data_IF_876716581014
#
_entry.id   IF_876716581014
#
_cell.length_a   1.000
_cell.length_b   1.000
_cell.length_c   1.000
_cell.angle_alpha   90.00
_cell.angle_beta   90.00
_cell.angle_gamma   90.00
#
_symmetry.space_group_name_H-M   'P 1'
#
loop_
_entity.id
_entity.type
_entity.pdbx_description
1 polymer ?
#
# COMPACT_ATOMS: atom_id res chain seq x y z
N UNK A 1 -20.27 3.17 -4.39
CA UNK A 1 -19.33 2.17 -4.95
C UNK A 1 -18.65 3.04 -5.99
N UNK A 2 -17.02 2.84 -6.26
CA UNK A 2 -16.50 3.88 -7.27
C UNK A 2 -17.30 3.69 -8.39
N UNK A 3 -17.51 4.51 -9.53
CA UNK A 3 -17.61 4.34 -10.94
C UNK A 3 -16.44 3.34 -11.73
N UNK A 4 -17.20 2.42 -12.36
CA UNK A 4 -15.91 1.33 -13.43
C UNK A 4 -15.13 2.18 -13.79
N UNK A 5 -15.18 2.98 -14.36
CA UNK A 5 -14.32 3.74 -15.19
C UNK A 5 -13.52 4.98 -14.78
N UNK A 6 -13.38 4.89 -13.35
CA UNK A 6 -12.90 5.75 -12.24
C UNK A 6 -12.04 4.28 -11.62
N UNK A 7 -12.20 2.73 -11.57
CA UNK A 7 -11.60 2.15 -10.73
C UNK A 7 -10.19 1.65 -11.03
N UNK A 8 -9.51 1.47 -10.11
CA UNK A 8 -7.86 0.64 -10.78
C UNK A 8 -7.90 -0.49 -11.36
N UNK A 9 -8.99 -1.43 -11.35
CA UNK A 9 -9.33 -2.60 -11.49
C UNK A 9 -9.58 -2.40 -13.14
N UNK A 10 -10.49 -1.59 -13.11
CA UNK A 10 -10.76 -1.36 -14.95
C UNK A 10 -9.74 -0.62 -15.65
N UNK A 11 -9.09 0.52 -15.11
CA UNK A 11 -7.55 0.85 -15.58
C UNK A 11 -6.96 -0.04 -15.90
N UNK A 12 -6.90 -0.89 -15.20
CA UNK A 12 -5.55 -2.25 -15.34
C UNK A 12 -6.09 -3.21 -16.34
N UNK A 13 -7.45 -3.54 -16.72
CA UNK A 13 -7.67 -4.30 -17.47
C UNK A 13 -8.08 -3.55 -18.70
N UNK A 14 -8.21 -2.10 -18.96
CA UNK A 14 -7.74 -2.08 -20.44
C UNK A 14 -6.48 -1.36 -20.87
N UNK A 15 -5.29 -1.42 -20.09
CA UNK A 15 -4.06 -0.94 -20.17
C UNK A 15 -3.84 -2.51 -20.91
N UNK A 16 -3.79 -3.27 -19.79
CA UNK A 16 -3.24 -4.92 -20.28
C UNK A 16 -4.19 -5.13 -21.56
N UNK A 17 -5.61 -4.66 -21.72
CA UNK A 17 -6.09 -5.17 -23.27
C UNK A 17 -6.11 -4.96 -24.61
N UNK A 18 -5.05 -3.32 -24.22
CA UNK A 18 -4.48 -2.30 -25.31
C UNK A 18 -2.85 -3.20 -25.81
N UNK A 19 -2.51 -3.25 -24.02
CA UNK A 19 -1.08 -4.27 -24.61
C UNK A 19 -1.31 -5.60 -25.14
N UNK A 20 -2.59 -6.08 -25.27
CA UNK A 20 -2.58 -7.72 -25.47
C UNK A 20 -3.53 -7.38 -26.78
N UNK A 21 -3.76 -6.52 -27.74
CA UNK A 21 -4.28 -6.88 -28.94
C UNK A 21 -5.70 -6.81 -28.68
N UNK A 22 -6.32 -6.11 -27.39
CA UNK A 22 -8.05 -6.48 -27.39
C UNK A 22 -8.60 -7.69 -27.18
N UNK A 23 -7.77 -8.35 -26.53
CA UNK A 23 -8.30 -9.93 -25.59
C UNK A 23 -9.19 -9.61 -24.97
N UNK A 24 -9.48 -8.99 -23.61
CA UNK A 24 -10.17 -8.50 -22.90
C UNK A 24 -11.30 -8.48 -23.58
N UNK A 25 -11.76 -6.93 -24.63
CA UNK A 25 -12.54 -7.09 -25.46
C UNK A 25 -13.16 -7.62 -26.26
N UNK A 26 -12.53 -8.71 -26.59
CA UNK A 26 -12.76 -9.95 -27.62
C UNK A 26 -13.72 -11.14 -26.90
N UNK A 27 -13.07 -11.11 -25.75
CA UNK A 27 -13.49 -12.72 -25.22
C UNK A 27 -14.02 -12.49 -24.09
N UNK A 28 -14.23 -11.26 -23.28
CA UNK A 28 -14.85 -10.51 -22.36
C UNK A 28 -13.89 -11.13 -20.69
N UNK A 29 -14.17 -10.43 -20.02
CA UNK A 29 -13.61 -10.68 -18.16
C UNK A 29 -14.83 -10.15 -17.20
N UNK A 30 -14.69 -11.38 -16.50
CA UNK A 30 -15.57 -10.70 -15.06
C UNK A 30 -14.24 -10.66 -13.41
N UNK A 31 -14.55 -9.81 -13.17
CA UNK A 31 -13.31 -9.29 -12.45
C UNK A 31 -13.67 -9.23 -10.55
N UNK A 32 -13.47 -9.74 -9.65
CA UNK A 32 -14.09 -10.11 -8.44
C UNK A 32 -12.81 -9.71 -7.71
N UNK A 33 -13.23 -8.66 -6.78
CA UNK A 33 -12.03 -8.48 -5.55
C UNK A 33 -12.47 -8.70 -4.35
N UNK A 34 -12.05 -9.54 -3.92
CA UNK A 34 -11.93 -9.64 -1.83
C UNK A 34 -10.76 -8.34 -1.42
N UNK A 35 -11.54 -7.13 -0.64
CA UNK A 35 -10.68 -6.49 -0.52
C UNK A 35 -10.55 -6.49 1.38
N UNK A 36 -9.11 -6.78 1.45
CA UNK A 36 -8.69 -6.87 2.96
C UNK A 36 -7.82 -6.16 3.22
N UNK A 37 -7.87 -5.40 2.50
CA UNK A 37 -6.95 -3.43 2.63
C UNK A 37 -7.49 -2.45 3.18
N UNK A 38 -7.89 -1.70 3.94
CA UNK A 38 -9.14 -0.67 3.80
C UNK A 38 -8.48 0.71 3.12
N UNK A 39 -9.54 1.18 1.99
CA UNK A 39 -9.18 2.03 1.10
C UNK A 39 -9.20 3.53 1.60
N UNK A 40 -8.32 4.20 0.91
CA UNK A 40 -8.01 5.34 2.05
C UNK A 40 -6.95 5.98 2.71
N UNK A 41 -6.01 4.61 3.06
CA UNK A 41 -5.78 4.57 3.74
C UNK A 41 -4.29 4.51 4.05
N UNK A 42 -3.86 4.95 2.83
CA UNK A 42 -2.33 5.26 2.31
C UNK A 42 -1.96 3.99 2.46
N UNK A 43 -2.30 2.82 2.78
CA UNK A 43 -1.70 1.52 2.47
C UNK A 43 -1.70 0.66 0.90
N UNK A 44 -1.73 1.28 -0.41
CA UNK A 44 -1.47 1.42 -1.41
C UNK A 44 -2.63 -0.19 -1.81
N UNK A 45 -3.79 -0.03 -1.41
CA UNK A 45 -4.81 -1.04 -2.11
C UNK A 45 -5.26 -0.67 -3.34
N UNK A 46 -5.20 0.36 -3.46
CA UNK A 46 -5.46 0.74 -5.15
C UNK A 46 -4.28 0.27 -6.39
N UNK A 47 -3.18 0.17 -5.81
CA UNK A 47 -2.38 -0.29 -6.51
C UNK A 47 -2.32 -1.38 -6.49
N UNK A 48 -2.26 -2.19 -5.40
CA UNK A 48 -2.77 -3.86 -5.35
C UNK A 48 -3.76 -4.40 -6.19
N UNK A 49 -4.68 -3.92 -6.23
CA UNK A 49 -5.62 -4.10 -7.14
C UNK A 49 -5.67 -4.57 -8.54
N UNK A 50 -4.39 -3.39 -8.90
CA UNK A 50 -4.37 -2.77 -10.58
C UNK A 50 -3.39 -3.97 -10.55
N UNK A 51 -2.18 -4.42 -9.83
CA UNK A 51 -1.17 -5.80 -9.96
C UNK A 51 -1.90 -6.47 -9.95
N UNK A 52 -2.77 -7.07 -8.79
CA UNK A 52 -3.84 -8.64 -9.04
C UNK A 52 -4.43 -8.38 -10.33
N UNK A 53 -4.64 -7.21 -10.85
CA UNK A 53 -5.19 -7.55 -11.84
C UNK A 53 -4.76 -7.95 -13.24
N UNK A 54 -3.67 -7.22 -13.27
CA UNK A 54 -2.78 -7.46 -14.54
C UNK A 54 -1.77 -8.66 -14.56
N UNK A 55 -1.81 -9.03 -13.12
CA UNK A 55 -1.06 -10.56 -13.13
C UNK A 55 -2.23 -11.55 -13.58
N UNK A 56 -3.50 -11.50 -12.88
CA UNK A 56 -4.91 -12.78 -13.44
C UNK A 56 -5.20 -12.24 -14.77
N UNK A 57 -5.25 -10.83 -15.72
CA UNK A 57 -5.88 -11.12 -16.98
C UNK A 57 -4.24 -11.86 -17.88
N UNK A 58 -3.00 -11.58 -17.22
CA UNK A 58 -1.43 -12.71 -17.63
C UNK A 58 -1.39 -13.72 -17.68
N UNK A 59 -1.94 -14.44 -16.66
CA UNK A 59 -2.65 -15.82 -16.60
C UNK A 59 -3.99 -16.30 -17.24
N UNK A 60 -4.59 -15.80 -17.11
CA UNK A 60 -5.86 -16.29 -18.09
C UNK A 60 -5.63 -16.14 -19.17
N UNK A 61 -5.57 -15.17 -19.57
CA UNK A 61 -5.34 -15.19 -21.22
C UNK A 61 -3.90 -15.69 -21.81
N UNK A 62 -2.85 -16.17 -21.02
CA UNK A 62 -1.39 -16.65 -21.60
C UNK A 62 -1.06 -16.12 -22.04
N UNK A 63 -0.89 -14.60 -21.84
CA UNK A 63 -0.51 -13.76 -22.79
C UNK A 63 1.34 -13.50 -22.46
N UNK A 64 1.59 -14.12 -21.28
CA UNK A 64 3.03 -14.30 -21.05
C UNK A 64 4.04 -12.56 -20.73
N UNK A 65 3.44 -12.21 -20.23
CA UNK A 65 3.75 -10.90 -20.41
C UNK A 65 4.98 -10.98 -19.07
N UNK A 66 5.96 -10.62 -18.88
CA UNK A 66 7.28 -10.72 -17.97
C UNK A 66 6.75 -9.99 -17.06
N UNK A 67 7.13 -9.80 -15.29
CA UNK A 67 7.02 -9.07 -14.37
C UNK A 67 7.57 -7.26 -15.03
N UNK A 68 9.04 -7.16 -15.56
CA UNK A 68 9.25 -6.15 -16.25
C UNK A 68 8.34 -5.16 -17.31
N UNK A 69 7.67 -6.22 -18.13
CA UNK A 69 6.34 -5.61 -19.09
C UNK A 69 5.78 -5.40 -18.16
N UNK A 70 4.99 -6.51 -17.13
CA UNK A 70 3.86 -6.04 -16.87
C UNK A 70 4.00 -4.69 -15.44
N UNK A 71 5.46 -4.48 -15.06
CA UNK A 71 5.49 -2.83 -14.67
C UNK A 71 5.62 -2.08 -15.46
N UNK A 72 5.88 -2.15 -16.74
CA UNK A 72 5.69 -0.63 -17.75
C UNK A 72 4.25 -0.35 -17.76
N UNK A 73 3.24 -1.26 -17.56
CA UNK A 73 2.05 -1.13 -17.64
C UNK A 73 1.14 -0.69 -16.42
N UNK A 74 1.89 -1.29 -15.59
CA UNK A 74 1.36 -0.69 -14.24
C UNK A 74 1.95 0.45 -14.03
N UNK A 75 2.86 1.15 -14.41
CA UNK A 75 3.47 2.47 -14.42
C UNK A 75 2.13 3.40 -15.41
N UNK A 76 1.81 2.94 -15.80
CA UNK A 76 0.30 3.74 -16.92
C UNK A 76 -1.01 4.21 -15.72
N UNK A 77 -1.07 3.20 -15.17
CA UNK A 77 -1.98 3.07 -14.24
C UNK A 77 -1.96 3.88 -12.63
N UNK A 78 -0.90 3.28 -11.55
CA UNK A 78 -0.75 4.57 -10.56
C UNK A 78 1.19 4.33 -10.61
N UNK A 79 1.77 4.97 -9.52
CA UNK A 79 3.59 4.83 -9.64
C UNK A 79 3.49 3.84 -8.48
N UNK A 80 2.33 3.52 -7.84
CA UNK A 80 2.63 2.37 -6.61
C UNK A 80 2.61 1.32 -7.26
N UNK A 81 1.66 0.62 -8.40
CA UNK A 81 1.75 -0.27 -9.20
C UNK A 81 2.72 -1.55 -9.52
N UNK A 82 3.62 -1.00 -9.77
CA UNK A 82 5.02 -1.74 -9.81
C UNK A 82 5.64 -2.48 -8.35
N UNK A 83 5.69 -1.35 -7.67
CA UNK A 83 5.59 -2.20 -6.58
C UNK A 83 5.21 -3.55 -5.59
N UNK A 84 3.95 -2.96 -6.09
CA UNK A 84 2.95 -4.32 -5.78
C UNK A 84 3.10 -6.01 -6.85
N UNK A 85 3.67 -5.66 -7.98
CA UNK A 85 4.08 -6.70 -8.77
C UNK A 85 4.95 -7.53 -8.59
N UNK A 86 6.34 -6.69 -8.28
CA UNK A 86 7.67 -7.33 -7.15
C UNK A 86 6.89 -7.98 -5.95
N UNK A 87 6.20 -7.50 -5.15
CA UNK A 87 6.25 -7.71 -3.79
C UNK A 87 7.43 -7.49 -3.01
N UNK A 88 7.03 -7.96 -1.86
CA UNK A 88 8.48 -8.40 -0.72
C UNK A 88 8.30 -6.61 -0.01
N UNK A 89 9.87 -6.35 -0.33
CA UNK A 89 10.16 -5.16 0.23
C UNK A 89 11.21 -4.37 -0.33
N UNK A 90 11.37 -3.11 -0.90
CA UNK A 90 12.41 -2.35 -1.79
C UNK A 90 12.41 -1.45 -1.66
N UNK A 91 13.46 -0.76 -1.62
CA UNK A 91 13.70 0.83 -2.24
C UNK A 91 13.01 1.82 -3.31
N UNK A 92 12.14 2.20 -3.17
CA UNK A 92 11.70 2.87 -4.18
C UNK A 92 11.70 4.09 -4.97
N UNK A 93 12.14 4.59 -6.07
CA UNK A 93 12.51 6.14 -6.08
C UNK A 93 11.41 6.51 -7.25
N UNK A 94 11.88 8.22 -7.40
CA UNK A 94 11.03 8.34 -8.37
C UNK A 94 9.56 9.01 -8.10
N UNK A 95 8.59 8.64 -8.93
CA UNK A 95 7.00 9.10 -8.10
C UNK A 95 6.40 7.51 -7.67
N UNK A 96 7.23 6.37 -7.76
CA UNK A 96 7.02 5.22 -7.40
C UNK A 96 7.86 4.12 -8.22
N UNK A 97 7.85 4.91 -9.59
CA UNK A 97 8.35 3.31 -10.77
C UNK A 97 9.73 2.98 -10.66
N UNK A 98 10.55 3.50 -10.30
CA UNK A 98 11.85 2.97 -9.71
C UNK A 98 11.76 1.98 -8.67
N UNK A 99 11.64 0.59 -9.05
CA UNK A 99 11.55 0.00 -7.63
C UNK A 99 13.11 -1.30 -7.75
N UNK A 100 13.52 -1.06 -6.22
CA UNK A 100 15.20 -1.81 -6.50
C UNK A 100 14.53 -2.97 -4.88
N UNK A 101 14.51 -4.39 -5.12
CA UNK A 101 13.80 -5.11 -4.58
C UNK A 101 14.74 -5.06 -3.50
N UNK A 102 14.48 -5.50 -2.01
CA UNK A 102 15.45 -5.49 -1.08
C UNK A 102 15.28 -7.02 -0.47
N UNK A 103 16.14 -7.87 0.33
CA UNK A 103 15.28 -8.79 1.20
C UNK A 103 14.48 -8.48 2.30
N UNK A 104 13.61 -8.62 2.35
CA UNK A 104 12.38 -8.55 3.56
C UNK A 104 12.67 -9.47 5.04
N UNK A 105 12.44 -8.33 5.50
CA UNK A 105 13.24 -8.92 6.81
C UNK A 105 11.37 -9.49 7.75
N UNK A 106 11.20 -10.45 8.35
CA UNK A 106 10.02 -10.93 8.82
C UNK A 106 10.32 -11.43 10.68
N UNK A 107 10.62 -11.30 11.04
CA UNK A 107 11.62 -10.62 12.47
C UNK A 107 10.48 -9.88 12.91
N UNK A 108 9.67 -9.35 12.68
CA UNK A 108 8.73 -8.47 13.56
C UNK A 108 7.58 -8.26 13.67
N UNK A 109 6.74 -7.73 14.67
CA UNK A 109 5.04 -7.79 14.47
C UNK A 109 4.54 -6.01 13.46
N UNK A 110 3.84 -5.90 13.50
CA UNK A 110 3.09 -4.79 12.73
C UNK A 110 1.34 -4.61 13.37
N UNK A 111 1.47 -3.55 14.31
CA UNK A 111 0.08 -2.98 14.33
C UNK A 111 -0.52 -1.68 13.45
N UNK A 112 -1.28 -1.60 12.85
CA UNK A 112 -1.68 -0.47 11.78
C UNK A 112 -3.37 -0.42 12.32
N UNK A 113 -3.10 1.36 12.61
CA UNK A 113 -4.23 1.72 13.29
C UNK A 113 -5.00 2.38 12.62
N UNK A 114 -6.06 2.84 11.77
CA UNK A 114 -6.96 3.42 10.85
C UNK A 114 -8.12 3.95 11.68
N UNK A 115 -7.34 5.67 11.98
CA UNK A 115 -8.29 6.10 12.52
C UNK A 115 -9.88 6.61 11.37
N UNK A 116 -11.03 7.08 12.30
CA UNK A 116 -12.62 6.98 11.80
C UNK A 116 -12.93 7.83 10.39
N UNK A 117 -11.52 8.47 10.17
CA UNK A 117 -11.32 9.24 9.02
C UNK A 117 -10.12 9.04 8.37
N UNK A 118 -10.39 9.42 7.03
CA UNK A 118 -9.50 9.35 5.85
C UNK A 118 -8.97 10.43 5.36
N UNK A 119 -7.28 10.44 4.78
CA UNK A 119 -6.61 11.85 4.25
C UNK A 119 -7.02 12.10 3.31
N UNK A 120 -6.91 13.36 2.96
CA UNK A 120 -6.80 13.80 1.07
C UNK A 120 -4.80 13.70 0.99
N UNK A 121 -4.81 12.75 -0.48
CA UNK A 121 -3.73 12.97 -0.92
C UNK A 121 -3.03 14.83 -1.57
N UNK A 122 -3.99 15.09 -2.24
CA UNK A 122 -4.03 16.63 -2.56
C UNK A 122 -3.73 17.35 -1.32
N UNK A 123 -4.46 17.35 -0.49
CA UNK A 123 -3.88 17.94 1.14
C UNK A 123 -2.52 18.04 1.49
N UNK A 124 -2.42 16.51 1.74
CA UNK A 124 -0.93 16.08 2.55
C UNK A 124 0.29 16.52 1.36
N UNK A 125 0.03 16.83 0.03
CA UNK A 125 1.35 17.68 -0.80
C UNK A 125 1.09 18.86 -0.82
N UNK A 126 -0.56 19.65 -0.73
CA UNK A 126 -0.35 20.68 -0.45
C UNK A 126 0.12 21.68 1.06
N UNK A 127 0.38 20.52 1.35
CA UNK A 127 1.29 20.96 2.63
C UNK A 127 2.21 20.70 3.19
N UNK A 128 2.30 19.91 2.03
CA UNK A 128 4.22 19.86 2.42
C UNK A 128 5.21 20.55 1.21
N UNK A 129 4.39 21.33 0.14
CA UNK A 129 4.74 22.09 -0.63
C UNK A 129 4.89 23.76 -0.10
N UNK A 130 4.00 23.81 1.07
CA UNK A 130 3.66 25.03 1.71
C UNK A 130 4.99 25.60 2.45
N UNK A 131 5.22 23.62 3.13
CA UNK A 131 6.33 23.91 3.89
C UNK A 131 7.58 24.21 3.30
N UNK A 132 8.00 23.67 2.20
CA UNK A 132 8.87 23.36 1.33
C UNK A 132 9.57 25.03 0.83
N UNK A 133 7.95 25.72 0.51
CA UNK A 133 8.23 26.44 -0.08
C UNK A 133 8.82 27.71 0.47
N UNK A 134 8.72 27.49 2.15
CA UNK A 134 9.05 28.72 3.14
C UNK A 134 10.28 28.21 3.70
N UNK A 135 11.41 28.84 3.35
CA UNK A 135 12.51 28.73 3.40
C UNK A 135 13.35 28.95 5.34
N UNK A 136 12.20 29.66 5.68
CA UNK A 136 12.06 29.96 7.26
C UNK A 136 11.72 28.27 8.11
N UNK A 137 10.52 28.17 7.68
CA UNK A 137 9.77 27.04 7.98
C UNK A 137 10.50 25.69 7.94
N UNK A 138 10.94 25.93 6.51
CA UNK A 138 11.89 24.51 6.29
C UNK A 138 13.24 24.18 7.54
N UNK A 139 13.97 25.54 7.28
CA UNK A 139 15.02 25.66 8.28
C UNK A 139 14.72 25.18 9.81
N UNK A 140 13.88 25.73 10.11
CA UNK A 140 13.07 25.46 11.34
C UNK A 140 13.22 23.87 11.95
N UNK A 141 12.28 23.45 10.79
CA UNK A 141 11.44 22.54 10.51
C UNK A 141 12.76 21.46 10.84
N UNK A 142 13.61 21.46 9.66
CA UNK A 142 15.23 20.48 9.87
C UNK A 142 15.50 20.56 11.26
N UNK A 143 16.32 21.80 11.59
CA UNK A 143 16.62 22.10 13.29
C UNK A 143 15.88 21.35 14.38
N UNK A 144 14.63 21.55 14.39
CA UNK A 144 14.13 21.29 15.41
C UNK A 144 13.50 19.60 15.36
N UNK A 145 13.25 19.01 14.63
CA UNK A 145 13.12 17.45 14.23
C UNK A 145 14.48 17.22 13.50
N UNK A 146 15.55 17.27 13.44
CA UNK A 146 16.73 16.33 13.48
C UNK A 146 16.30 15.72 12.24
N UNK A 147 15.23 16.42 11.30
CA UNK A 147 14.94 15.51 10.03
C UNK A 147 16.47 15.52 8.96
N UNK A 148 17.05 14.24 9.26
CA UNK A 148 18.64 14.39 7.89
C UNK A 148 18.15 14.55 7.01
N UNK A 149 18.46 15.68 6.51
CA UNK A 149 18.32 16.21 4.80
C UNK A 149 18.85 15.18 3.83
N UNK A 150 19.87 13.79 4.51
CA UNK A 150 20.25 12.72 4.08
C UNK A 150 19.87 11.85 3.33
N UNK A 151 19.08 11.29 4.23
CA UNK A 151 18.57 9.68 3.44
C UNK A 151 17.96 9.90 1.92
N UNK A 152 17.78 10.45 1.29
CA UNK A 152 17.15 11.23 -0.37
C UNK A 152 18.80 10.91 -1.03
N UNK A 153 20.31 11.31 -0.21
CA UNK A 153 21.17 11.13 -0.92
C UNK A 153 21.80 9.59 -0.97
N UNK A 154 21.51 9.32 -0.10
CA UNK A 154 21.86 7.37 0.33
C UNK A 154 21.88 6.93 -0.44
N UNK A 155 23.09 5.69 -1.08
CA UNK A 155 23.09 4.78 -1.85
C UNK A 155 22.42 3.60 -1.54
N UNK A 156 21.81 3.00 -2.50
CA UNK A 156 21.16 1.93 -2.05
C UNK A 156 20.92 0.53 -0.91
N UNK A 157 22.89 0.83 -0.84
CA UNK A 157 23.17 -0.34 0.10
C UNK A 157 23.59 0.25 1.41
N UNK A 158 23.97 1.55 1.82
CA UNK A 158 23.71 2.30 2.61
C UNK A 158 22.11 1.96 3.47
N UNK A 159 20.80 2.36 2.76
CA UNK A 159 19.54 2.31 2.85
C UNK A 159 19.49 0.72 3.44
N UNK A 160 19.98 0.16 2.57
CA UNK A 160 19.63 -1.79 2.92
C UNK A 160 20.39 -1.89 4.08
N UNK A 161 21.45 -1.47 4.64
CA UNK A 161 22.45 -0.97 5.97
C UNK A 161 21.25 -0.84 7.40
N UNK A 162 20.82 0.89 6.90
CA UNK A 162 19.98 1.33 8.05
C UNK A 162 18.62 0.21 8.38
N UNK A 163 18.00 -0.24 7.33
CA UNK A 163 17.01 -1.39 7.32
C UNK A 163 17.09 -2.24 8.02
N UNK A 164 18.18 -3.40 7.53
CA UNK A 164 19.08 -3.77 9.02
C UNK A 164 19.21 -3.79 10.60
N UNK A 165 19.02 -2.56 10.45
CA UNK A 165 19.49 -1.73 12.32
C UNK A 165 18.34 -2.50 13.19
N UNK A 166 18.59 -2.61 14.14
CA UNK A 166 17.40 -2.70 14.93
C UNK A 166 16.34 -1.76 14.87
N UNK A 167 14.95 -2.14 15.36
CA UNK A 167 13.72 -1.24 15.02
C UNK A 167 13.57 -0.20 15.50
N UNK A 168 13.75 0.44 17.17
CA UNK A 168 14.45 1.78 17.75
C UNK A 168 15.31 2.66 16.99
N UNK A 169 16.32 1.78 16.45
CA UNK A 169 17.17 2.55 15.68
C UNK A 169 16.77 2.88 13.91
N UNK A 170 15.94 2.31 13.82
CA UNK A 170 15.64 3.07 12.49
C UNK A 170 15.12 4.70 12.39
N UNK A 171 16.11 4.22 11.06
CA UNK A 171 16.12 6.64 10.71
C UNK A 171 14.88 7.26 9.59
N UNK A 172 13.86 6.30 9.61
CA UNK A 172 13.42 6.11 8.45
C UNK A 172 12.09 7.19 8.65
N UNK A 173 11.83 7.97 7.91
CA UNK A 173 10.75 9.28 8.05
C UNK A 173 9.75 9.48 7.33
N UNK A 174 8.71 9.80 7.66
CA UNK A 174 7.34 10.20 6.43
C UNK A 174 7.19 11.51 6.79
N UNK A 175 7.91 12.16 5.38
CA UNK A 175 7.55 13.60 5.29
C UNK A 175 6.57 14.63 5.25
N UNK A 176 5.25 13.61 5.32
CA UNK A 176 3.90 14.09 5.16
C UNK A 176 2.86 14.22 6.90
N UNK A 177 4.11 12.90 7.40
CA UNK A 177 3.56 13.41 8.92
C UNK A 177 3.55 14.08 10.22
N UNK A 178 5.05 15.46 10.29
CA UNK A 178 5.38 16.67 10.31
C UNK A 178 4.01 17.78 10.26
N UNK A 179 3.90 17.65 8.91
CA UNK A 179 3.14 19.08 8.29
C UNK A 179 1.61 18.63 8.57
N UNK A 180 1.04 17.23 8.58
CA UNK A 180 -0.09 16.78 9.11
C UNK A 180 -0.54 16.79 10.27
N UNK A 181 0.78 16.46 11.26
CA UNK A 181 0.19 16.63 12.82
C UNK A 181 0.14 18.46 12.81
N UNK A 182 0.95 18.83 12.40
CA UNK A 182 0.81 20.70 12.67
C UNK A 182 -0.69 20.99 12.30
N UNK A 183 -1.10 20.35 11.12
CA UNK A 183 -2.32 21.29 10.50
C UNK A 183 -3.68 20.62 11.40
N UNK A 184 -3.45 19.18 11.30
CA UNK A 184 -4.73 18.67 12.23
C UNK A 184 -4.00 17.50 13.64
N UNK A 185 -4.12 18.24 14.77
CA UNK A 185 -3.26 18.21 15.97
C UNK A 185 -3.73 16.23 16.55
N UNK A 186 -5.00 15.85 15.67
CA UNK A 186 -5.75 14.56 16.04
C UNK A 186 -4.70 13.08 15.32
N UNK A 187 -3.96 13.80 14.53
CA UNK A 187 -2.53 12.87 13.84
C UNK A 187 -1.28 12.43 15.20
N UNK A 188 -1.31 13.53 15.81
CA UNK A 188 -0.67 13.30 16.89
C UNK A 188 -0.55 11.98 18.27
N UNK A 189 -2.56 12.26 18.39
CA UNK A 189 -2.65 11.58 18.91
C UNK A 189 -2.35 10.06 18.97
N UNK A 190 -2.51 9.55 17.17
CA UNK A 190 -2.53 8.08 16.60
C UNK A 190 -1.15 7.79 17.06
N UNK A 191 0.02 8.87 16.60
CA UNK A 191 1.17 8.70 16.87
C UNK A 191 1.47 8.23 18.46
N UNK A 192 1.00 8.85 19.23
CA UNK A 192 1.27 8.81 20.85
C UNK A 192 0.60 7.32 21.28
N UNK A 193 -0.62 7.07 21.11
CA UNK A 193 -1.17 5.77 21.38
C UNK A 193 -0.08 4.56 21.33
N UNK A 194 0.16 4.66 19.11
CA UNK A 194 1.31 3.14 19.49
C UNK A 194 2.22 3.11 19.89
N UNK A 195 2.83 4.48 20.43
CA UNK A 195 4.25 5.16 20.99
C UNK A 195 3.93 4.48 22.67
N UNK A 196 3.00 4.62 23.05
CA UNK A 196 2.73 4.46 24.26
C UNK A 196 2.07 2.95 24.65
N UNK A 197 1.63 2.35 23.71
CA UNK A 197 1.84 0.90 24.17
C UNK A 197 2.64 0.11 23.59
N UNK A 198 4.23 0.43 23.13
CA UNK A 198 5.24 -0.14 23.23
C UNK A 198 6.05 -0.39 21.75
N UNK A 199 5.09 0.70 20.65
CA UNK A 199 6.34 0.32 19.36
C UNK A 199 7.67 0.81 19.84
N UNK A 200 8.33 0.07 19.11
CA UNK A 200 10.02 0.69 18.57
C UNK A 200 10.01 2.03 17.52
N UNK A 201 8.92 1.56 16.31
CA UNK A 201 9.18 2.50 15.30
C UNK A 201 7.23 2.58 15.46
N UNK A 202 7.16 4.47 14.97
CA UNK A 202 5.55 4.69 14.43
C UNK A 202 5.90 5.77 13.63
N UNK A 203 5.24 5.20 12.39
CA UNK A 203 5.19 6.14 10.97
C UNK A 203 3.92 6.56 10.76
N UNK A 204 3.03 7.49 10.04
CA UNK A 204 2.06 7.63 8.85
C UNK A 204 2.53 6.84 7.88
N UNK A 205 1.17 6.42 7.17
CA UNK A 205 1.65 5.17 5.90
C UNK A 205 1.20 6.12 4.75
N UNK A 206 2.36 6.74 3.64
CA UNK A 206 2.06 7.61 3.10
C UNK A 206 1.36 8.61 3.25
N UNK A 207 0.86 9.44 2.86
CA UNK A 207 -0.13 10.92 3.08
C UNK A 207 -1.36 10.04 3.97
N UNK A 208 -1.31 9.43 4.87
CA UNK A 208 -2.50 8.77 5.72
C UNK A 208 -3.41 8.31 4.66
N UNK A 209 -4.39 8.01 5.81
CA UNK A 209 -4.68 8.41 7.78
C UNK A 209 -4.38 7.17 8.29
N UNK A 210 -3.80 5.99 7.95
CA UNK A 210 -3.26 4.82 8.99
C UNK A 210 -2.13 5.40 9.58
N UNK A 211 -1.83 5.07 10.37
CA UNK A 211 -0.81 4.70 11.14
C UNK A 211 0.02 3.54 11.54
N UNK A 212 1.05 3.20 11.80
CA UNK A 212 1.96 1.81 12.12
C UNK A 212 2.84 1.88 13.05
N UNK A 213 2.57 0.63 14.09
CA UNK A 213 3.59 0.75 15.00
C UNK A 213 4.62 -0.76 14.65
N UNK A 214 5.48 -0.37 14.78
CA UNK A 214 6.30 -2.14 14.92
C UNK A 214 7.05 -2.35 16.44
N UNK A 215 6.89 -3.40 16.56
CA UNK A 215 7.40 -4.13 17.57
C UNK A 215 8.43 -5.46 17.47
N UNK A 216 8.60 -5.99 18.26
CA UNK A 216 10.47 -7.14 17.91
C UNK A 216 9.41 -8.20 17.54
N UNK A 217 8.20 -8.68 17.90
CA UNK A 217 7.56 -9.66 17.26
C UNK A 217 6.22 -9.51 17.00
N UNK A 218 5.42 -10.58 16.58
CA UNK A 218 3.86 -10.68 16.05
C UNK A 218 3.20 -11.01 17.43
N UNK A 219 3.61 -11.50 18.67
CA UNK A 219 3.30 -11.71 19.72
C UNK A 219 2.96 -10.18 20.28
N UNK A 220 4.37 -9.62 20.68
CA UNK A 220 4.28 -7.96 21.22
C UNK A 220 3.32 -7.12 20.70
N UNK A 221 2.88 -7.40 18.79
CA UNK A 221 2.28 -6.62 18.56
C UNK A 221 0.50 -6.68 19.23
N UNK A 222 0.11 -7.82 19.02
CA UNK A 222 -1.03 -8.32 19.55
C UNK A 222 -1.33 -8.14 20.75
N UNK A 223 -0.48 -7.95 22.10
CA UNK A 223 -0.41 -7.35 23.34
C UNK A 223 -0.85 -6.00 23.25
N UNK A 224 0.44 -5.57 22.32
CA UNK A 224 -0.54 -3.53 22.46
C UNK A 224 -1.43 -4.11 21.67
N UNK A 225 -2.08 -4.34 20.65
CA UNK A 225 -3.25 -4.35 19.99
C UNK A 225 -4.48 -4.52 20.87
N UNK A 226 -4.42 -5.35 22.18
CA UNK A 226 -5.82 -5.44 22.79
C UNK A 226 -5.57 -3.92 23.75
N UNK A 227 -4.30 -3.56 24.22
CA UNK A 227 -4.13 -2.46 24.87
C UNK A 227 -5.02 -0.86 24.07
N UNK A 228 -4.07 -1.29 23.11
CA UNK A 228 -5.06 0.11 21.86
C UNK A 228 -6.21 0.38 21.95
N UNK A 229 -7.24 -0.97 21.87
CA UNK A 229 -8.73 -0.85 22.29
C UNK A 229 -9.20 -0.88 23.45
N UNK A 230 -8.45 -0.97 24.59
CA UNK A 230 -9.03 -0.14 25.53
C UNK A 230 -8.43 1.19 25.87
N UNK A 231 -7.29 1.72 25.33
CA UNK A 231 -6.83 2.78 25.58
C UNK A 231 -7.80 3.90 24.33
N UNK A 232 -8.21 3.57 23.26
CA UNK A 232 -8.70 4.10 22.53
C UNK A 232 -10.18 4.63 23.02
N UNK A 233 -11.01 3.19 23.48
CA UNK A 233 -12.28 3.36 24.48
C UNK A 233 -12.21 3.97 25.34
N UNK A 234 -11.63 4.67 26.03
CA UNK A 234 -11.33 5.20 27.13
C UNK A 234 -10.77 7.07 27.13
N UNK A 235 -10.43 7.01 26.00
CA UNK A 235 -10.44 8.30 25.04
C UNK A 235 -11.83 8.72 24.54
N UNK A 236 -12.83 8.58 25.00
CA UNK A 236 -13.69 8.61 24.26
C UNK A 236 -15.27 9.22 25.34
N UNK A 237 -15.32 10.38 25.04
CA UNK A 237 -16.66 11.59 25.23
C UNK A 237 -17.15 12.12 24.20
N UNK A 238 -15.98 12.15 22.71
CA UNK A 238 -16.46 13.18 21.50
C UNK A 238 -15.83 12.37 20.03
N UNK A 239 -15.77 11.22 20.21
CA UNK A 239 -15.16 10.35 18.74
C UNK A 239 -16.91 9.34 18.87
N UNK A 240 -17.35 8.81 19.38
CA UNK A 240 -17.95 7.79 19.88
C UNK A 240 -19.18 7.35 18.99
N UNK A 241 -18.88 8.03 17.59
CA UNK A 241 -19.82 7.20 16.76
C UNK A 241 -19.06 6.63 15.22
N UNK A 242 -17.70 6.99 14.86
CA UNK A 242 -17.24 6.06 14.37
C UNK A 242 -16.09 4.76 14.62
N UNK A 243 -16.14 3.89 13.41
CA UNK A 243 -15.32 2.81 14.16
C UNK A 243 -13.54 2.78 14.11
N UNK A 244 -12.93 2.09 14.90
CA UNK A 244 -11.61 3.01 14.47
C UNK A 244 -11.15 0.83 14.08
N UNK A 245 -10.71 0.99 12.54
CA UNK A 245 -9.91 -0.54 12.46
C UNK A 245 -8.64 -0.66 13.14
N UNK A 246 -8.16 -2.12 13.66
CA UNK A 246 -6.79 -2.29 13.89
C UNK A 246 -6.64 -3.27 13.55
N UNK A 247 -5.48 -3.48 12.85
CA UNK A 247 -5.06 -4.84 12.45
C UNK A 247 -3.17 -5.45 13.35
N UNK A 248 -3.23 -6.23 13.02
CA UNK A 248 -2.22 -7.38 13.49
C UNK A 248 -1.74 -7.63 12.31
N UNK A 249 -0.52 -7.83 11.87
CA UNK A 249 0.21 -8.31 10.95
C UNK A 249 1.55 -8.71 10.66
N UNK A 250 2.08 -9.59 10.29
CA UNK A 250 3.67 -9.88 10.24
C UNK A 250 3.78 -9.78 8.62
N UNK A 251 4.54 -8.81 8.71
CA UNK A 251 5.43 -9.39 7.47
C UNK A 251 5.59 -9.72 6.53
N UNK A 252 4.42 -9.63 5.19
CA UNK A 252 4.86 -10.79 3.81
C UNK A 252 3.33 -12.02 4.54
N UNK A 253 2.25 -11.51 5.40
CA UNK A 253 1.65 -12.79 5.85
C UNK A 253 0.53 -12.08 4.94
N UNK A 254 0.53 -11.51 3.76
CA UNK A 254 -0.47 -10.86 3.17
C UNK A 254 0.68 -10.94 1.40
N UNK A 255 0.23 -12.18 0.98
CA UNK A 255 0.62 -11.91 -0.73
C UNK A 255 -0.58 -11.47 -1.30
N UNK A 256 -0.68 -11.39 -3.12
CA UNK A 256 -1.22 -11.05 -3.89
C UNK A 256 -2.03 -12.60 -3.96
N UNK A 257 -2.95 -12.86 -3.98
CA UNK A 257 -3.71 -14.35 -4.30
C UNK A 257 -4.39 -13.87 -5.54
N UNK A 258 -4.15 -14.90 -6.80
CA UNK A 258 -4.76 -14.81 -8.09
C UNK A 258 -6.04 -15.71 -8.35
N UNK A 259 -6.63 -15.94 -8.32
CA UNK A 259 -7.53 -17.36 -9.18
C UNK A 259 -8.60 -17.03 -10.13
N UNK A 260 -8.18 -18.06 -11.55
CA UNK A 260 -9.47 -17.91 -12.36
C UNK A 260 -10.02 -19.17 -12.63
N UNK A 261 -11.25 -19.12 -13.13
CA UNK A 261 -11.99 -20.34 -13.88
C UNK A 261 -12.41 -19.82 -14.91
N UNK A 262 -11.95 -20.58 -16.09
CA UNK A 262 -12.27 -20.17 -17.75
C UNK A 262 -13.66 -21.29 -18.08
N UNK A 263 -14.63 -20.74 -17.66
CA UNK A 263 -16.21 -21.39 -17.92
C UNK A 263 -16.20 -21.72 -19.25
N UNK A 264 -15.40 -22.68 -20.17
CA UNK A 264 -16.03 -22.70 -21.11
C UNK A 264 -17.55 -22.63 -21.10
N UNK A 265 -18.10 -21.61 -22.18
CA UNK A 265 -20.06 -21.67 -22.43
C UNK A 265 -19.82 -22.99 -22.70
N UNK A 266 -20.85 -24.30 -22.27
CA UNK A 266 -21.57 -25.11 -22.92
C UNK A 266 -21.62 -24.91 -24.34
N UNK A 267 -21.12 -25.53 -24.60
CA UNK A 267 -21.31 -25.84 -26.24
C UNK A 267 -22.52 -25.85 -26.58
N UNK A 268 -23.05 -25.04 -26.95
CA UNK A 268 -24.66 -25.00 -27.57
C UNK A 268 -24.63 -24.86 -29.15
N UNK A 269 -23.49 -25.09 -29.88
CA UNK A 269 -23.55 -25.29 -31.17
C UNK A 269 -24.16 -27.10 -31.47
N UNK A 270 -24.19 -27.43 -32.32
CA UNK A 270 -25.32 -28.41 -33.37
C UNK A 270 -23.89 -29.74 -32.98
N UNK A 271 -22.82 -29.05 -34.15
CA UNK A 271 -21.67 -29.88 -34.20
C UNK A 271 -20.65 -30.12 -33.25
N UNK A 272 -21.14 -31.50 -32.58
CA UNK A 272 -19.74 -32.00 -31.34
C UNK A 272 -18.62 -32.48 -31.66
N UNK A 273 -18.05 -32.34 -32.87
CA UNK A 273 -16.73 -32.69 -33.70
C UNK A 273 -15.66 -32.01 -33.18
N UNK A 274 -15.77 -30.51 -33.23
CA UNK A 274 -14.53 -29.90 -32.71
C UNK A 274 -14.28 -29.91 -31.24
N UNK A 275 -12.87 -30.24 -30.75
CA UNK A 275 -12.68 -29.97 -29.46
C UNK A 275 -12.37 -28.50 -28.83
N UNK A 276 -13.24 -28.38 -27.56
CA UNK A 276 -12.59 -27.01 -27.01
C UNK A 276 -11.78 -26.79 -26.42
N UNK A 277 -11.05 -25.84 -27.39
CA UNK A 277 -9.70 -25.51 -26.57
C UNK A 277 -9.77 -25.03 -25.61
N UNK A 278 -9.29 -26.10 -24.46
CA UNK A 278 -8.47 -25.21 -23.09
C UNK A 278 -8.71 -25.80 -21.83
N UNK A 279 -8.93 -27.08 -21.60
CA UNK A 279 -9.03 -27.60 -20.55
C UNK A 279 -7.38 -28.28 -20.14
N UNK A 280 -6.92 -27.70 -19.46
CA UNK A 280 -5.38 -28.21 -19.17
C UNK A 280 -5.33 -27.23 -17.75
#
# INVERSE_FOLDING_TARGET
GCPPNKSSIYHAAKVFDEACGGIVEKKGVSIHVKKGIPSGAGLGGAGADAAATLLGLNELYGARLSLPELARLGEQIASDVPFFLFGGAAIVRGRGERVVPIVPRTDFGLLIVQPPWTSSTPEAYEALDSLRNNARGLHRYCSETQVAPYLSHLSDDELVRRYRLPIAQWPFMNDFQPVLEKRHPEYRKWYSILRDNGAEYVSLTGSGSCFFGVFDSLDKAKEASEQCRDNIAKMDAGYLSLPVNIFVVQPLARSIKVSYSQSCNEDTRPDKERPCYGSY
#
